data_IF_235523383701
#
_entry.id   IF_235523383701
#
_cell.length_a   1.000
_cell.length_b   1.000
_cell.length_c   1.000
_cell.angle_alpha   90.00
_cell.angle_beta   90.00
_cell.angle_gamma   90.00
#
_symmetry.space_group_name_H-M   'P 1'
#
loop_
_entity.id
_entity.type
_entity.pdbx_description
1 polymer ?
#
# COMPACT_ATOMS: atom_id res chain seq x y z
N UNK A 1 -17.84 -14.34 15.58
CA UNK A 1 -18.04 -13.32 14.19
C UNK A 1 -18.20 -12.34 13.94
N UNK A 2 -18.88 -11.45 14.84
CA UNK A 2 -19.27 -9.75 14.70
C UNK A 2 -18.23 -9.09 15.05
N UNK A 3 -17.33 -9.50 16.02
CA UNK A 3 -16.15 -8.40 16.33
C UNK A 3 -15.28 -7.64 15.21
N UNK A 4 -15.10 -7.94 14.38
CA UNK A 4 -13.93 -7.73 13.40
C UNK A 4 -14.62 -7.08 12.50
N UNK A 5 -16.21 -6.43 12.22
CA UNK A 5 -16.72 -5.80 11.39
C UNK A 5 -16.61 -4.38 11.93
N UNK A 6 -16.82 -4.04 13.70
CA UNK A 6 -17.17 -2.94 14.14
C UNK A 6 -15.43 -2.05 14.34
N UNK A 7 -14.25 -3.00 14.42
CA UNK A 7 -13.41 -2.00 14.82
C UNK A 7 -12.48 -1.91 12.91
N UNK A 8 -13.27 -2.48 11.98
CA UNK A 8 -12.58 -1.66 11.03
C UNK A 8 -13.65 -0.14 10.37
N UNK A 9 -15.01 -0.23 10.94
CA UNK A 9 -15.68 0.62 10.37
C UNK A 9 -15.60 2.09 12.16
N UNK A 10 -14.78 1.47 12.98
CA UNK A 10 -13.92 2.64 14.15
C UNK A 10 -12.73 3.00 13.38
N UNK A 11 -12.19 2.63 12.84
CA UNK A 11 -11.07 3.40 12.02
C UNK A 11 -11.42 4.73 10.76
N UNK A 12 -12.54 4.58 10.09
CA UNK A 12 -13.08 4.96 9.16
C UNK A 12 -14.04 6.31 9.96
N UNK A 13 -14.77 5.86 11.20
CA UNK A 13 -15.07 7.09 12.10
C UNK A 13 -14.13 8.37 12.39
N UNK A 14 -13.03 7.82 12.74
CA UNK A 14 -12.45 8.78 13.13
C UNK A 14 -11.77 10.04 12.44
N UNK A 15 -11.95 9.33 11.01
CA UNK A 15 -11.14 10.99 9.88
C UNK A 15 -12.51 12.05 10.01
N UNK A 16 -12.71 12.78 11.26
CA UNK A 16 -13.30 14.07 10.84
C UNK A 16 -13.02 14.96 9.36
N UNK A 17 -14.06 15.32 8.86
CA UNK A 17 -14.43 16.37 7.75
C UNK A 17 -13.87 15.15 6.42
N UNK A 18 -14.63 14.38 5.92
CA UNK A 18 -14.12 13.47 4.54
C UNK A 18 -13.48 14.22 3.64
N UNK A 19 -12.47 13.91 4.21
CA UNK A 19 -11.10 13.84 3.22
C UNK A 19 -10.98 12.74 2.12
N UNK A 20 -11.36 12.85 0.74
CA UNK A 20 -11.52 12.46 -0.74
C UNK A 20 -9.92 11.57 -0.89
N UNK A 21 -9.56 10.65 -0.63
CA UNK A 21 -8.72 9.83 -1.14
C UNK A 21 -8.41 9.08 -2.65
N UNK A 22 -8.14 9.81 -3.27
CA UNK A 22 -7.43 9.65 -4.81
C UNK A 22 -6.37 8.42 -4.72
N UNK A 23 -6.76 8.25 -6.31
CA UNK A 23 -5.48 7.29 -7.10
C UNK A 23 -4.87 8.13 -7.62
N UNK A 24 -3.43 8.50 -7.20
CA UNK A 24 -2.49 9.37 -7.71
C UNK A 24 -1.63 8.67 -8.15
N UNK A 25 -0.81 9.14 -9.15
CA UNK A 25 0.46 8.44 -10.34
C UNK A 25 1.64 7.95 -8.99
N UNK A 26 1.99 6.70 -9.99
CA UNK A 26 2.81 6.18 -8.52
C UNK A 26 4.00 6.86 -9.44
N UNK A 27 5.18 7.51 -8.37
CA UNK A 27 6.23 7.52 -8.20
C UNK A 27 7.01 6.45 -7.09
N UNK A 28 7.88 5.50 -7.80
CA UNK A 28 8.45 4.96 -7.28
C UNK A 28 9.52 5.26 -6.21
N UNK A 29 9.69 4.70 -4.79
CA UNK A 29 10.56 5.16 -3.92
C UNK A 29 12.22 5.69 -4.44
N UNK A 30 12.41 4.49 -5.40
CA UNK A 30 13.55 4.50 -6.26
C UNK A 30 13.41 3.31 -7.84
N UNK A 31 14.09 3.35 -8.63
CA UNK A 31 13.72 2.93 -9.52
C UNK A 31 14.41 1.17 -9.12
N UNK A 32 15.59 1.52 -8.40
CA UNK A 32 16.26 0.10 -7.81
C UNK A 32 15.93 -0.30 -6.42
N UNK A 33 15.95 -1.16 -5.71
CA UNK A 33 15.87 -1.28 -4.71
C UNK A 33 16.91 -2.36 -4.63
N UNK A 34 18.19 -1.73 -3.70
CA UNK A 34 19.19 -3.29 -3.62
C UNK A 34 19.56 -3.88 -2.23
N UNK A 35 19.17 -5.25 -3.02
CA UNK A 35 18.85 -6.25 -1.55
C UNK A 35 20.70 -6.14 -1.09
N UNK A 36 20.74 -6.75 0.44
CA UNK A 36 21.91 -7.23 0.88
C UNK A 36 22.25 -8.57 0.04
N UNK A 37 23.74 -8.90 -0.40
CA UNK A 37 24.68 -9.40 -0.95
C UNK A 37 24.28 -10.66 -0.55
N UNK A 38 24.41 -11.11 0.57
CA UNK A 38 24.40 -12.35 1.48
C UNK A 38 23.04 -12.98 1.27
N UNK A 39 22.29 -12.31 1.20
CA UNK A 39 20.57 -12.58 1.12
C UNK A 39 20.00 -13.82 0.23
N UNK A 40 20.60 -15.17 0.18
CA UNK A 40 20.33 -16.14 -0.99
C UNK A 40 18.68 -16.25 -1.36
N UNK A 41 17.24 -15.92 -0.61
CA UNK A 41 16.30 -16.39 -0.62
C UNK A 41 15.31 -15.15 -0.30
N UNK A 42 15.14 -13.92 -0.80
CA UNK A 42 14.84 -13.04 0.03
C UNK A 42 13.59 -13.13 0.30
N UNK A 43 12.92 -12.45 0.98
CA UNK A 43 11.91 -12.43 1.85
C UNK A 43 11.23 -11.34 2.12
N UNK A 44 9.76 -10.88 3.08
CA UNK A 44 9.52 -9.68 2.95
C UNK A 44 9.79 -8.71 3.82
N UNK A 45 10.76 -9.24 4.49
CA UNK A 45 12.18 -8.01 5.86
C UNK A 45 13.03 -7.96 4.83
N UNK A 46 13.50 -8.52 3.93
CA UNK A 46 14.71 -8.11 3.04
C UNK A 46 14.22 -6.88 2.32
N UNK A 47 13.04 -7.08 1.64
CA UNK A 47 11.94 -6.41 0.89
C UNK A 47 11.71 -5.13 1.48
N UNK A 48 11.17 -5.06 2.91
CA UNK A 48 11.25 -3.55 3.41
C UNK A 48 12.27 -3.07 3.73
N UNK A 49 13.62 -3.97 4.33
CA UNK A 49 14.75 -3.52 4.13
C UNK A 49 15.03 -2.28 3.12
N UNK A 50 15.23 -2.75 1.75
CA UNK A 50 15.40 -2.51 0.95
C UNK A 50 14.36 -1.10 0.38
N UNK A 51 13.39 -1.21 0.35
CA UNK A 51 12.53 -0.21 0.51
C UNK A 51 12.81 0.97 1.50
N UNK A 52 13.00 0.81 2.73
CA UNK A 52 12.95 1.70 3.93
C UNK A 52 14.31 2.83 3.52
N UNK A 53 15.09 1.90 2.91
CA UNK A 53 16.53 2.36 2.81
C UNK A 53 16.60 3.19 1.11
N UNK A 54 15.53 3.44 0.37
CA UNK A 54 15.35 4.22 -0.41
C UNK A 54 14.53 5.26 -0.08
N UNK A 55 13.50 4.62 0.51
CA UNK A 55 12.90 6.08 1.08
C UNK A 55 13.54 6.92 1.84
N UNK A 56 14.47 7.01 2.93
CA UNK A 56 15.49 7.08 4.16
C UNK A 56 15.95 8.57 3.30
N UNK A 57 15.85 9.17 2.40
CA UNK A 57 16.34 10.30 1.76
C UNK A 57 15.06 12.01 2.04
N UNK A 58 14.19 11.64 2.97
CA UNK A 58 13.22 12.88 2.92
C UNK A 58 14.14 14.01 3.83
N UNK A 59 14.03 15.08 3.50
CA UNK A 59 14.10 16.04 4.00
C UNK A 59 13.23 16.96 5.05
N UNK A 60 12.10 15.78 5.20
CA UNK A 60 11.53 16.11 6.46
C UNK A 60 12.20 15.63 7.80
N UNK A 61 12.47 15.99 8.97
CA UNK A 61 13.24 15.21 10.01
C UNK A 61 12.63 14.19 10.81
N UNK A 62 10.94 14.48 10.61
CA UNK A 62 10.38 13.30 11.23
C UNK A 62 10.10 12.29 10.75
N UNK A 63 9.38 12.04 9.20
CA UNK A 63 9.72 11.48 8.44
C UNK A 63 11.02 10.49 8.24
N UNK A 64 11.78 10.70 8.56
CA UNK A 64 13.28 10.92 8.80
C UNK A 64 13.72 9.92 9.75
N UNK A 65 12.93 10.26 11.58
CA UNK A 65 12.84 9.83 12.56
C UNK A 65 12.04 8.79 12.71
N UNK A 66 10.92 8.30 11.76
CA UNK A 66 10.13 7.33 11.59
C UNK A 66 10.24 6.23 11.29
N UNK A 67 11.19 6.33 9.64
CA UNK A 67 11.78 5.37 8.98
C UNK A 67 13.03 4.77 9.11
N UNK A 68 13.65 5.77 9.96
CA UNK A 68 15.02 4.89 11.14
C UNK A 68 14.52 4.05 12.19
N UNK A 69 13.02 4.49 13.27
CA UNK A 69 13.08 3.75 14.21
C UNK A 69 12.40 2.39 13.01
N UNK A 70 11.50 2.49 12.18
CA UNK A 70 11.18 1.38 11.73
C UNK A 70 12.42 0.41 11.13
N UNK A 71 13.58 0.78 10.37
CA UNK A 71 14.49 0.19 10.26
C UNK A 71 15.44 -0.19 10.98
N UNK A 72 15.42 0.21 12.07
CA UNK A 72 15.92 -0.61 13.73
C UNK A 72 15.41 -1.70 14.30
N UNK A 73 13.93 -1.90 13.81
CA UNK A 73 13.36 -2.76 14.02
C UNK A 73 12.46 -3.46 13.25
N UNK A 74 13.45 -4.21 12.31
CA UNK A 74 12.79 -5.05 10.87
C UNK A 74 12.98 -6.27 11.46
N UNK A 75 13.34 -6.54 12.65
CA UNK A 75 14.18 -8.45 13.58
C UNK A 75 12.67 -8.65 13.62
N UNK A 76 12.34 -7.61 14.18
CA UNK A 76 10.94 -7.88 15.11
C UNK A 76 9.25 -7.97 13.86
N UNK A 77 8.86 -8.70 14.15
CA UNK A 77 7.24 -9.32 13.73
C UNK A 77 6.24 -8.10 14.23
N UNK A 78 7.03 -7.38 15.30
CA UNK A 78 5.89 -6.49 15.77
C UNK A 78 6.27 -5.19 16.41
N UNK A 79 5.73 -3.73 16.60
CA UNK A 79 6.31 -2.52 16.74
C UNK A 79 5.20 -1.85 17.12
N UNK A 80 4.49 -1.17 18.22
CA UNK A 80 3.98 -0.19 18.36
C UNK A 80 3.85 1.13 19.31
N UNK A 81 4.71 2.18 18.79
CA UNK A 81 4.48 3.29 19.89
C UNK A 81 3.67 4.61 19.67
N UNK A 82 3.23 5.49 20.01
CA UNK A 82 2.49 6.90 20.01
C UNK A 82 2.73 7.38 18.51
N UNK A 83 4.17 7.42 17.58
CA UNK A 83 4.41 7.63 16.45
C UNK A 83 4.42 6.70 14.97
N UNK A 84 4.67 5.31 15.92
CA UNK A 84 4.88 4.50 14.84
C UNK A 84 3.80 2.96 14.83
N UNK A 85 3.50 2.74 13.61
CA UNK A 85 3.01 1.06 14.18
C UNK A 85 4.03 0.38 13.25
N UNK A 86 4.40 -0.90 13.39
CA UNK A 86 4.93 -1.54 12.08
C UNK A 86 4.21 -2.94 12.38
N UNK A 87 4.16 -4.38 11.31
CA UNK A 87 3.86 -5.41 10.92
C UNK A 87 4.65 -5.65 10.58
N UNK A 88 5.51 -7.03 10.26
CA UNK A 88 5.80 -7.86 9.39
C UNK A 88 5.52 -9.39 9.89
N UNK A 89 4.81 -9.77 8.82
CA UNK A 89 4.38 -11.49 8.48
C UNK A 89 5.08 -11.72 7.47
N UNK A 90 6.32 -12.55 8.33
CA UNK A 90 7.32 -13.80 7.29
C UNK A 90 6.75 -14.29 6.53
N UNK A 91 5.75 -15.05 7.55
CA UNK A 91 5.19 -15.96 6.87
C UNK A 91 4.10 -16.09 5.43
N UNK A 92 3.54 -14.88 5.60
CA UNK A 92 2.60 -14.50 4.44
C UNK A 92 2.73 -13.65 3.37
N UNK A 93 4.28 -13.51 3.87
CA UNK A 93 4.92 -12.24 2.77
C UNK A 93 4.32 -10.83 2.60
N UNK A 94 3.89 -10.11 4.01
CA UNK A 94 3.22 -9.28 4.35
C UNK A 94 4.18 -8.01 5.20
N UNK A 95 3.68 -6.97 4.67
CA UNK A 95 4.58 -5.84 6.00
C UNK A 95 3.79 -4.56 5.62
N UNK A 96 3.64 -3.91 7.23
CA UNK A 96 2.18 -2.79 6.84
C UNK A 96 3.70 -2.01 7.86
N UNK A 97 3.52 -0.36 7.02
CA UNK A 97 3.88 0.76 8.47
C UNK A 97 3.37 1.45 8.34
N UNK A 98 3.21 2.17 9.79
CA UNK A 98 2.22 3.55 9.37
C UNK A 98 2.84 4.48 10.51
N UNK A 99 2.62 5.59 10.29
CA UNK A 99 3.46 6.34 11.02
C UNK A 99 2.42 7.68 10.98
N UNK A 100 2.28 8.33 12.17
CA UNK A 100 1.25 9.79 12.51
C UNK A 100 2.64 11.13 12.55
N UNK A 101 2.49 11.73 12.03
CA UNK A 101 3.19 12.77 12.60
C UNK A 101 2.45 13.80 11.92
N UNK A 102 3.08 14.77 10.54
CA UNK A 102 2.24 15.60 9.88
C UNK A 102 0.33 15.45 9.23
N UNK A 103 0.52 13.50 8.91
CA UNK A 103 -0.18 12.99 8.22
C UNK A 103 -0.42 11.80 8.01
N UNK A 104 -1.59 10.90 8.16
CA UNK A 104 -1.46 9.26 8.45
C UNK A 104 -0.41 8.87 6.91
N UNK A 105 0.89 8.17 7.20
CA UNK A 105 0.67 7.73 5.89
C UNK A 105 1.02 6.11 6.45
N UNK A 106 0.42 5.45 5.36
CA UNK A 106 0.38 3.98 5.74
C UNK A 106 0.94 3.16 4.74
N UNK A 107 2.13 2.54 4.58
CA UNK A 107 2.52 1.62 3.59
C UNK A 107 2.23 0.47 3.77
N UNK A 108 1.54 -0.54 2.66
CA UNK A 108 1.43 -2.00 2.38
C UNK A 108 2.39 -2.50 1.87
N UNK A 109 2.84 -3.52 1.67
CA UNK A 109 3.54 -4.20 1.22
C UNK A 109 3.21 -5.87 0.88
N UNK A 110 3.56 -6.63 0.01
CA UNK A 110 2.99 -7.99 -0.29
C UNK A 110 4.26 -8.40 -1.57
N UNK A 111 4.34 -9.59 -1.30
CA UNK A 111 4.91 -10.46 -2.53
C UNK A 111 3.78 -10.90 -2.95
N UNK A 112 4.45 -11.62 -4.84
CA UNK A 112 3.87 -12.94 -5.05
C UNK A 112 4.65 -13.43 -6.00
N UNK A 113 4.60 -14.90 -5.74
CA UNK A 113 5.76 -16.11 -6.52
C UNK A 113 4.88 -16.16 -7.88
N UNK A 114 5.54 -14.98 -9.13
CA UNK A 114 4.89 -15.80 -10.15
C UNK A 114 5.27 -16.77 -11.15
N UNK A 115 4.51 -17.26 -12.07
CA UNK A 115 4.79 -18.73 -12.79
C UNK A 115 5.91 -18.62 -13.15
N UNK A 116 6.92 -17.59 -13.97
CA UNK A 116 7.93 -17.88 -13.87
C UNK A 116 9.50 -18.02 -13.86
N UNK A 117 8.85 -18.22 -11.84
CA UNK A 117 10.06 -18.02 -10.94
C UNK A 117 10.38 -17.30 -10.15
N UNK A 118 10.34 -15.42 -10.90
CA UNK A 118 10.30 -14.20 -9.76
C UNK A 118 9.00 -14.02 -9.31
N UNK A 119 9.97 -13.22 -8.61
CA UNK A 119 8.90 -12.67 -7.19
C UNK A 119 8.40 -11.03 -7.72
N UNK A 120 7.42 -10.91 -7.29
CA UNK A 120 6.78 -9.15 -7.55
C UNK A 120 6.44 -8.88 -6.35
N UNK A 121 7.02 -7.52 -6.12
CA UNK A 121 6.88 -7.37 -4.83
C UNK A 121 6.27 -5.90 -5.23
N UNK A 122 4.92 -5.64 -4.50
CA UNK A 122 3.52 -4.42 -4.88
C UNK A 122 4.07 -3.55 -3.33
N UNK A 123 4.12 -2.81 -3.38
CA UNK A 123 4.25 -1.67 -2.48
C UNK A 123 2.66 -0.81 -2.97
N UNK A 124 1.84 -0.33 -1.57
CA UNK A 124 0.57 0.54 -1.81
C UNK A 124 1.33 1.78 -0.18
N UNK A 125 0.91 3.01 -0.86
CA UNK A 125 1.27 3.96 -0.31
C UNK A 125 0.16 4.88 0.21
N UNK A 126 -0.67 4.68 1.34
CA UNK A 126 -1.74 5.94 1.65
C UNK A 126 -1.29 7.02 2.22
N UNK A 127 -1.72 8.17 2.08
CA UNK A 127 -1.53 9.24 2.47
C UNK A 127 -2.66 9.95 2.85
N UNK A 128 -2.71 10.56 3.93
CA UNK A 128 -4.33 10.79 4.48
C UNK A 128 -4.02 12.48 5.11
N UNK A 129 -4.41 13.63 4.63
CA UNK A 129 -4.09 15.02 5.04
C UNK A 129 -5.39 15.49 5.86
N UNK A 130 -5.29 15.95 7.15
CA UNK A 130 -6.24 16.52 7.87
C UNK A 130 -7.32 17.27 7.06
N UNK A 131 -6.81 18.07 6.29
CA UNK A 131 -7.48 19.34 5.45
C UNK A 131 -7.53 19.26 4.12
N UNK A 132 -7.16 18.55 3.42
CA UNK A 132 -6.72 18.11 2.06
C UNK A 132 -7.25 16.87 1.52
N UNK A 133 -7.43 16.43 -0.04
CA UNK A 133 -7.58 15.47 -0.57
C UNK A 133 -5.99 14.05 -0.27
N UNK A 134 -6.76 13.08 0.22
CA UNK A 134 -5.61 11.83 0.50
C UNK A 134 -5.10 11.30 -0.80
N UNK A 135 -4.39 10.51 -0.75
CA UNK A 135 -3.81 10.00 -2.24
C UNK A 135 -3.65 8.97 -1.77
N UNK A 136 -3.59 7.47 -2.58
CA UNK A 136 -3.06 6.09 -2.93
C UNK A 136 -2.01 6.02 -3.82
N UNK A 137 -0.65 5.42 -3.74
CA UNK A 137 -0.28 4.81 -5.09
C UNK A 137 0.06 3.62 -4.88
N UNK A 138 0.40 3.14 -5.52
CA UNK A 138 0.81 1.34 -6.54
C UNK A 138 1.97 1.46 -6.76
N UNK A 139 3.16 0.67 -6.43
CA UNK A 139 4.93 0.91 -7.63
C UNK A 139 4.49 -1.03 -7.10
N UNK A 140 5.37 -1.60 -8.02
CA UNK A 140 5.30 -3.08 -8.43
C UNK A 140 6.99 -3.35 -9.00
N UNK A 141 7.83 -4.21 -8.18
CA UNK A 141 8.99 -4.33 -8.87
C UNK A 141 9.14 -5.68 -8.89
N UNK A 142 10.17 -5.89 -9.57
CA UNK A 142 10.63 -7.45 -10.34
C UNK A 142 11.81 -7.54 -9.41
N UNK A 143 11.46 -9.13 -9.14
CA UNK A 143 13.27 -9.63 -8.18
C UNK A 143 14.15 -9.74 -9.61
N UNK A 144 15.64 -9.27 -9.58
CA UNK A 144 16.14 -10.00 -10.40
C UNK A 144 17.17 -10.24 -8.90
N UNK A 145 17.20 -11.34 -9.13
CA UNK A 145 17.65 -12.80 -8.24
C UNK A 145 19.60 -12.74 -8.46
N UNK A 146 19.50 -12.45 -9.71
CA UNK A 146 20.84 -12.97 -9.59
C UNK A 146 21.88 -11.53 -9.51
N UNK A 147 21.18 -10.29 -9.42
CA UNK A 147 22.19 -9.05 -8.92
C UNK A 147 21.85 -8.35 -7.60
N UNK A 148 21.06 -8.75 -6.72
CA UNK A 148 20.31 -9.14 -5.83
C UNK A 148 19.70 -7.39 -5.72
N UNK A 149 18.50 -7.21 -6.37
CA UNK A 149 17.65 -6.26 -6.49
C UNK A 149 16.55 -6.44 -7.02
N UNK A 150 15.63 -5.09 -6.50
CA UNK A 150 14.32 -5.49 -7.31
C UNK A 150 14.38 -4.05 -8.07
N UNK A 151 13.69 -4.25 -9.35
CA UNK A 151 13.35 -3.45 -10.46
C UNK A 151 12.39 -3.06 -10.32
N UNK A 152 11.73 -1.54 -10.35
CA UNK A 152 10.92 -0.82 -10.74
C UNK A 152 10.04 -1.39 -12.34
N UNK A 153 8.96 -2.16 -12.22
CA UNK A 153 7.75 -2.64 -13.33
C UNK A 153 7.04 -1.78 -13.52
N UNK A 154 7.05 -0.53 -14.49
CA UNK A 154 6.74 0.32 -15.33
C UNK A 154 5.26 -0.38 -15.16
N UNK A 155 5.43 -1.25 -16.41
CA UNK A 155 4.50 -1.82 -17.26
C UNK A 155 3.07 -2.69 -16.26
N UNK A 156 3.77 -3.08 -15.06
CA UNK A 156 2.44 -3.98 -14.64
C UNK A 156 1.85 -2.47 -13.41
N UNK A 157 3.01 -1.68 -12.91
CA UNK A 157 2.70 -0.29 -11.98
C UNK A 157 1.48 0.67 -12.76
N UNK A 158 1.56 1.03 -14.09
CA UNK A 158 1.05 1.23 -14.86
C UNK A 158 -0.73 0.61 -14.96
N UNK A 159 -0.45 -0.32 -15.40
CA UNK A 159 -1.73 -1.17 -15.55
C UNK A 159 -2.71 -1.35 -14.44
N UNK A 160 -1.92 -1.41 -13.63
CA UNK A 160 -3.01 -1.65 -12.38
C UNK A 160 -3.54 -0.09 -11.88
N UNK A 161 -2.66 0.91 -12.21
CA UNK A 161 -2.97 2.32 -11.75
C UNK A 161 -4.15 2.82 -12.63
N UNK A 162 -3.88 2.51 -13.90
CA UNK A 162 -5.05 2.41 -14.78
C UNK A 162 -6.78 2.32 -14.48
N UNK A 163 -6.05 0.77 -13.72
CA UNK A 163 -6.99 -0.46 -13.85
C UNK A 163 -8.36 0.47 -12.67
N UNK A 164 -7.08 0.99 -11.43
CA UNK A 164 -7.94 1.71 -10.46
C UNK A 164 -8.39 2.89 -10.19
N UNK A 165 -8.08 3.99 -11.45
CA UNK A 165 -8.15 5.25 -12.00
C UNK A 165 -9.81 4.93 -12.41
N UNK A 166 -9.70 3.63 -13.45
CA UNK A 166 -11.09 3.64 -14.07
C UNK A 166 -12.53 3.39 -12.93
N UNK A 167 -11.78 2.30 -11.55
CA UNK A 167 -13.12 1.89 -10.65
C UNK A 167 -13.24 3.22 -9.75
N UNK A 168 -12.21 4.51 -9.56
CA UNK A 168 -12.26 5.85 -9.13
C UNK A 168 -13.46 7.12 -9.78
N UNK A 169 -13.43 6.47 -11.30
CA UNK A 169 -13.86 7.40 -12.73
C UNK A 169 -15.47 7.68 -11.93
N UNK A 170 -15.55 8.55 -11.46
CA UNK A 170 -17.36 9.50 -11.24
C UNK A 170 -18.18 9.05 -12.49
N UNK A 171 -19.09 8.89 -12.64
CA UNK A 171 -20.29 9.46 -13.42
C UNK A 171 -21.29 10.05 -13.33
N UNK A 172 -20.99 10.85 -12.01
CA UNK A 172 -22.14 12.03 -11.35
C UNK A 172 -20.93 13.36 -10.94
N UNK A 173 -21.55 13.89 -10.36
CA UNK A 173 -21.22 15.10 -9.48
C UNK A 173 -20.16 14.87 -8.28
N UNK A 174 -20.58 13.58 -7.31
CA UNK A 174 -19.89 13.54 -6.40
C UNK A 174 -18.88 12.95 -6.29
N UNK A 175 -17.69 13.48 -5.54
CA UNK A 175 -16.41 13.06 -5.16
C UNK A 175 -16.73 11.29 -5.01
N UNK A 176 -15.93 10.78 -5.47
CA UNK A 176 -15.27 9.33 -4.99
C UNK A 176 -13.97 9.18 -4.24
N UNK A 177 -13.79 8.50 -3.25
CA UNK A 177 -13.25 8.19 -2.50
C UNK A 177 -12.83 6.86 -2.55
N UNK A 178 -11.48 5.83 -2.87
CA UNK A 178 -10.81 4.67 -2.80
C UNK A 178 -9.97 4.12 -1.92
N UNK A 179 -9.94 3.09 -1.41
CA UNK A 179 -8.83 2.32 -0.33
C UNK A 179 -8.63 0.82 -1.32
N UNK A 180 -7.35 0.98 -1.48
CA UNK A 180 -6.76 0.05 -1.99
C UNK A 180 -6.02 -0.29 -0.66
N UNK A 181 -5.85 -2.36 -0.79
CA UNK A 181 -5.98 -3.26 0.26
C UNK A 181 -4.81 -4.46 -0.43
N UNK A 182 -3.60 -4.31 -0.18
CA UNK A 182 -2.43 -5.26 -0.49
C UNK A 182 -2.72 -6.92 0.47
N UNK A 183 -2.82 -7.57 0.10
CA UNK A 183 -3.15 -9.20 0.54
C UNK A 183 -2.75 -9.61 1.84
N UNK A 184 -2.97 -9.89 2.79
CA UNK A 184 -2.42 -10.60 4.03
C UNK A 184 -2.65 -11.96 3.47
N UNK A 185 -3.65 -12.37 3.21
CA UNK A 185 -4.32 -13.75 2.76
C UNK A 185 -5.01 -13.85 1.44
N UNK A 186 -4.42 -14.75 1.33
CA UNK A 186 -4.81 -14.85 -0.41
C UNK A 186 -3.93 -14.44 -1.60
N UNK A 187 -4.48 -13.74 -2.96
CA UNK A 187 -3.29 -13.18 -4.10
C UNK A 187 -4.25 -11.96 -4.76
N UNK A 188 -5.05 -11.63 -4.28
CA UNK A 188 -6.11 -10.59 -4.84
C UNK A 188 -5.99 -9.40 -4.31
N UNK A 189 -5.50 -7.91 -4.93
CA UNK A 189 -5.81 -6.89 -4.32
C UNK A 189 -7.46 -6.39 -4.10
N UNK A 190 -7.29 -6.18 -2.91
CA UNK A 190 -8.73 -5.48 -2.84
C UNK A 190 -9.04 -4.16 -2.85
N UNK A 191 -10.25 -3.52 -3.41
CA UNK A 191 -10.22 -2.23 -3.35
C UNK A 191 -11.92 -2.17 -2.64
N UNK A 192 -12.11 -0.96 -2.11
CA UNK A 192 -13.04 -0.33 -1.49
C UNK A 192 -13.39 0.94 -2.49
N UNK A 193 -14.48 1.55 -2.61
CA UNK A 193 -15.31 2.60 -3.46
C UNK A 193 -16.65 3.41 -2.45
N UNK A 194 -16.43 4.44 -2.51
CA UNK A 194 -17.26 5.07 -1.57
C UNK A 194 -17.58 6.27 -2.99
N UNK A 195 -18.60 7.01 -2.85
CA UNK A 195 -19.66 7.76 -3.57
C UNK A 195 -19.43 8.92 -2.43
N UNK A 196 -18.91 9.96 -2.11
CA UNK A 196 -19.06 10.91 -0.95
C UNK A 196 -19.81 12.17 -1.45
N UNK A 197 -20.94 12.74 -0.44
CA UNK A 197 -22.38 13.05 -0.59
C UNK A 197 -21.49 14.20 -0.12
N UNK A 198 -21.57 15.97 -0.66
CA UNK A 198 -20.70 17.14 0.52
C UNK A 198 -21.63 17.75 0.84
N UNK A 199 -23.19 17.97 0.41
CA UNK A 199 -24.20 18.16 1.20
C UNK A 199 -24.65 17.62 2.85
N UNK A 200 -24.51 16.47 2.78
CA UNK A 200 -24.79 16.02 4.01
C UNK A 200 -23.90 14.75 4.92
N UNK A 201 -22.52 15.32 4.83
CA UNK A 201 -21.55 14.57 5.18
C UNK A 201 -21.27 12.95 5.51
N UNK A 202 -22.18 12.55 4.63
CA UNK A 202 -21.84 10.79 4.53
C UNK A 202 -21.81 9.99 3.23
N UNK A 203 -21.53 8.75 3.00
CA UNK A 203 -21.18 8.08 2.21
C UNK A 203 -21.91 7.27 1.85
N UNK A 204 -22.11 6.94 0.56
CA UNK A 204 -22.70 5.58 0.30
C UNK A 204 -22.11 4.04 0.72
N UNK A 205 -23.09 3.63 0.75
CA UNK A 205 -22.81 1.84 1.08
C UNK A 205 -21.14 1.91 0.03
N UNK A 206 -20.49 0.93 0.62
CA UNK A 206 -19.25 1.10 -0.09
C UNK A 206 -19.62 -0.32 -1.35
N UNK A 207 -18.44 0.15 -2.10
CA UNK A 207 -18.74 -0.93 -3.53
C UNK A 207 -17.04 -1.49 -3.29
N UNK A 208 -17.79 -2.53 -3.40
CA UNK A 208 -16.29 -3.69 -3.91
C UNK A 208 -15.35 -4.15 -4.79
N UNK A 209 -14.34 -4.02 -5.05
CA UNK A 209 -13.45 -4.67 -6.83
C UNK A 209 -12.38 -5.38 -5.84
N UNK A 210 -12.21 -6.17 -7.28
CA UNK A 210 -10.40 -7.33 -6.21
C UNK A 210 -9.97 -6.81 -8.01
N UNK A 211 -8.68 -6.79 -7.81
CA UNK A 211 -7.76 -6.92 -8.81
C UNK A 211 -7.20 -8.75 -9.13
N UNK A 212 -7.70 -9.90 -9.59
CA UNK A 212 -7.44 -10.81 -9.73
C UNK A 212 -6.43 -11.06 -9.99
N UNK A 213 -5.17 -11.54 -9.28
CA UNK A 213 -4.03 -12.44 -9.74
C UNK A 213 -3.84 -13.43 -10.51
N UNK A 214 -2.93 -13.45 -11.77
CA UNK A 214 -3.28 -14.42 -12.86
C UNK A 214 -1.76 -15.14 -12.86
N UNK A 215 -0.79 -15.32 -12.14
CA UNK A 215 0.47 -15.77 -11.99
C UNK A 215 1.35 -15.01 -12.65
N UNK A 216 1.23 -13.74 -13.12
CA UNK A 216 1.84 -13.16 -13.57
C UNK A 216 1.90 -11.34 -13.21
N UNK A 217 0.81 -11.14 -13.12
CA UNK A 217 0.48 -9.66 -12.90
C UNK A 217 -1.48 -9.51 -12.73
N UNK A 218 -2.04 -8.43 -12.84
CA UNK A 218 -3.35 -8.54 -12.31
C UNK A 218 -3.95 -8.16 -13.35
N UNK A 219 -5.30 -9.11 -13.69
CA UNK A 219 -6.24 -8.75 -14.69
C UNK A 219 -6.93 -7.06 -13.77
N UNK A 220 -7.98 -6.53 -14.94
CA UNK A 220 -8.66 -5.57 -14.60
C UNK A 220 -9.34 -5.45 -13.63
N UNK A 221 -9.90 -4.66 -12.43
CA UNK A 221 -11.05 -4.66 -11.40
C UNK A 221 -12.05 -4.87 -11.68
N UNK A 222 -12.41 -5.65 -10.95
CA UNK A 222 -13.67 -6.50 -11.51
C UNK A 222 -14.58 -6.69 -10.48
N UNK A 223 -15.79 -5.80 -9.97
CA UNK A 223 -16.72 -5.37 -9.03
C UNK A 223 -17.59 -7.03 -8.21
N UNK A 224 -17.11 -6.84 -7.07
CA UNK A 224 -17.39 -8.21 -6.17
C UNK A 224 -18.91 -8.53 -6.10
#
# INVERSE_FOLDING_TARGET
MKKNVILLLACLLAFGASSQVIMSESRPAAQVLRLPADVTKPGIGDFAAAYLNAVSASDDPLESRAVAMMRSNLGKSQVSSDEMTMSIDRSKGYARFEWMVQYDEIIEMCYWNRSDGKKLLGVCTTRNHENSEGSVTLAFYLLDATHHKLMFSKTITDKVTQSLKRVQRTTGVNPISIAVKLPRQGKDIGVTRWVIHEDDDYADAPTYYELKWNGKSFNAATRR
#
